data_IF_381116247870
#
_entry.id   IF_381116247870
#
_cell.length_a   1.000
_cell.length_b   1.000
_cell.length_c   1.000
_cell.angle_alpha   90.00
_cell.angle_beta   90.00
_cell.angle_gamma   90.00
#
_symmetry.space_group_name_H-M   'P 1'
#
loop_
_entity.id
_entity.type
_entity.pdbx_description
1 polymer ?
#
# COMPACT_ATOMS: atom_id res chain seq x y z
N UNK A 1 14.82 12.74 19.73
CA UNK A 1 14.08 11.93 19.84
C UNK A 1 12.18 11.84 18.94
N UNK A 2 12.36 11.64 18.07
CA UNK A 2 11.22 12.03 17.21
C UNK A 2 10.09 10.91 17.69
N UNK A 3 8.85 12.23 17.90
CA UNK A 3 7.65 11.18 18.94
C UNK A 3 7.44 10.43 17.59
N UNK A 4 7.41 8.97 17.77
CA UNK A 4 6.49 7.65 16.95
C UNK A 4 5.25 7.91 17.29
N UNK A 5 4.51 8.33 16.77
CA UNK A 5 2.76 8.85 16.88
C UNK A 5 2.31 8.40 16.07
N UNK A 6 1.63 7.42 16.21
CA UNK A 6 0.04 7.12 15.20
C UNK A 6 -0.58 8.22 14.77
N UNK A 7 -1.17 8.23 13.51
CA UNK A 7 -2.06 9.34 12.99
C UNK A 7 -3.74 8.51 12.88
N UNK A 8 -4.91 9.17 12.71
CA UNK A 8 -6.12 8.90 12.07
C UNK A 8 -6.88 9.92 11.27
N UNK A 9 -6.54 9.80 9.96
CA UNK A 9 -6.87 10.67 8.63
C UNK A 9 -8.31 10.57 8.82
N UNK A 10 -9.16 11.60 9.73
CA UNK A 10 -11.04 11.42 9.55
C UNK A 10 -11.57 12.31 8.76
N UNK A 11 -11.18 13.07 8.19
CA UNK A 11 -12.03 14.26 7.28
C UNK A 11 -13.38 13.28 6.73
N UNK A 12 -14.10 14.42 5.51
CA UNK A 12 -15.25 14.09 5.27
C UNK A 12 -15.15 13.09 3.81
N UNK A 13 -16.00 12.02 3.71
CA UNK A 13 -15.77 11.35 2.57
C UNK A 13 -15.70 11.92 1.43
N UNK A 14 -14.94 11.76 0.26
CA UNK A 14 -14.36 12.41 -1.04
C UNK A 14 -13.26 13.13 -1.16
N UNK A 15 -12.65 13.48 0.13
CA UNK A 15 -11.68 14.55 -0.06
C UNK A 15 -10.32 13.94 -0.16
N UNK A 16 -10.53 12.97 -1.13
CA UNK A 16 -9.05 12.15 -1.90
C UNK A 16 -8.32 11.72 -0.36
N UNK A 17 -8.50 11.09 0.35
CA UNK A 17 -7.65 10.56 1.03
C UNK A 17 -7.02 9.31 1.45
N UNK A 18 -7.35 8.38 0.66
CA UNK A 18 -6.98 7.39 -0.65
C UNK A 18 -5.43 7.67 -1.12
N UNK A 19 -5.86 9.03 -2.21
CA UNK A 19 -4.58 9.50 -2.63
C UNK A 19 -3.53 10.23 -1.68
N UNK A 20 -4.28 10.92 -0.50
CA UNK A 20 -3.21 11.22 0.40
C UNK A 20 -2.38 10.05 0.72
N UNK A 21 -3.19 9.05 1.29
CA UNK A 21 -2.62 8.10 1.87
C UNK A 21 -1.28 7.81 0.71
N UNK A 22 -1.89 7.63 -0.52
CA UNK A 22 -0.92 6.88 -1.47
C UNK A 22 0.42 7.74 -1.81
N UNK A 23 -0.05 9.11 -1.86
CA UNK A 23 1.14 10.22 -1.84
C UNK A 23 1.91 9.80 -0.97
N UNK A 24 1.60 9.80 0.49
CA UNK A 24 2.28 9.78 1.52
C UNK A 24 3.58 8.44 1.82
N UNK A 25 2.60 7.29 1.45
CA UNK A 25 3.41 6.12 1.52
C UNK A 25 4.63 6.49 0.47
N UNK A 26 4.66 6.87 -1.06
CA UNK A 26 5.44 7.06 -2.10
C UNK A 26 6.63 8.51 -1.76
N UNK A 27 6.10 9.35 -0.63
CA UNK A 27 7.38 10.38 -0.51
C UNK A 27 8.28 9.61 0.47
N UNK A 28 7.59 8.74 1.54
CA UNK A 28 8.33 8.09 2.74
C UNK A 28 9.34 7.16 1.55
N UNK A 29 9.05 6.25 0.77
CA UNK A 29 9.66 5.29 -0.03
C UNK A 29 11.07 6.49 -0.86
N UNK A 30 10.72 7.42 -1.59
CA UNK A 30 11.79 8.17 -1.79
C UNK A 30 12.52 8.62 -1.18
N UNK A 31 12.36 9.11 0.24
CA UNK A 31 13.29 9.41 1.46
C UNK A 31 13.95 7.75 1.81
N UNK A 32 13.55 6.80 1.28
CA UNK A 32 14.85 5.78 1.41
C UNK A 32 14.22 4.61 2.51
N UNK A 33 12.85 5.04 2.99
CA UNK A 33 12.30 3.79 3.44
C UNK A 33 11.77 3.00 2.77
N UNK A 34 12.08 1.71 2.26
CA UNK A 34 11.43 1.03 1.19
C UNK A 34 10.68 -0.23 1.56
N UNK A 35 9.65 -0.06 2.87
CA UNK A 35 8.87 -1.07 2.94
C UNK A 35 9.25 -2.51 3.10
N UNK A 36 8.06 -3.78 3.21
CA UNK A 36 6.59 -3.07 2.72
C UNK A 36 5.65 -2.33 3.60
N UNK A 37 5.33 -2.06 2.60
CA UNK A 37 3.99 -1.16 3.49
C UNK A 37 2.63 -1.92 3.00
N UNK A 38 2.27 -2.51 4.32
CA UNK A 38 0.67 -3.04 4.32
C UNK A 38 -0.72 -2.11 4.40
N UNK A 39 -1.29 -2.09 3.02
CA UNK A 39 -2.53 -1.47 3.03
C UNK A 39 -3.76 -2.70 3.24
N UNK A 40 -4.47 -2.06 4.58
CA UNK A 40 -6.03 -3.24 4.55
C UNK A 40 -7.06 -1.89 3.91
N UNK A 41 -8.30 -2.79 3.04
CA UNK A 41 -9.18 -1.79 2.68
C UNK A 41 -10.03 -2.92 2.24
N UNK A 42 -11.55 -2.49 2.66
CA UNK A 42 -13.14 -3.40 2.20
C UNK A 42 -12.61 -4.06 0.88
N UNK A 43 -13.06 -5.22 0.69
CA UNK A 43 -13.07 -5.95 -0.78
C UNK A 43 -13.52 -5.13 -1.86
N UNK A 44 -15.05 -4.28 -1.59
CA UNK A 44 -15.43 -3.06 -2.35
C UNK A 44 -14.12 -2.10 -3.16
N UNK A 45 -13.29 -1.68 -2.16
CA UNK A 45 -12.55 -0.73 -2.53
C UNK A 45 -11.16 -0.93 -3.04
N UNK A 46 -10.90 -2.28 -2.92
CA UNK A 46 -9.55 -2.71 -3.60
C UNK A 46 -9.15 -1.99 -5.02
N UNK A 47 -9.87 -2.52 -5.91
CA UNK A 47 -9.77 -2.06 -7.59
C UNK A 47 -9.67 -0.48 -7.23
N UNK A 48 -10.02 0.24 -6.78
CA UNK A 48 -9.63 1.90 -6.43
C UNK A 48 -8.28 1.70 -6.00
N UNK A 49 -8.34 1.47 -4.82
CA UNK A 49 -6.50 1.41 -4.40
C UNK A 49 -5.54 1.23 -4.93
N UNK A 50 -5.60 -0.48 -6.64
CA UNK A 50 -4.64 -0.79 -7.12
C UNK A 50 -4.72 0.36 -8.19
N UNK A 51 -6.09 0.87 -8.81
CA UNK A 51 -5.96 1.91 -9.37
C UNK A 51 -5.00 3.30 -9.44
N UNK A 52 -5.54 3.61 -8.21
CA UNK A 52 -4.82 5.49 -7.73
C UNK A 52 -2.92 4.77 -7.44
N UNK A 53 -2.91 3.62 -6.73
CA UNK A 53 -1.64 3.30 -6.95
C UNK A 53 -0.59 3.16 -8.19
N UNK A 54 -1.41 2.53 -9.11
CA UNK A 54 -0.83 2.69 -10.35
C UNK A 54 -0.68 4.33 -11.07
N UNK A 55 -1.48 4.63 -10.91
CA UNK A 55 -2.06 6.28 -11.04
C UNK A 55 -0.82 7.59 -11.03
N UNK A 56 -0.84 6.70 -9.53
CA UNK A 56 0.24 8.12 -8.60
C UNK A 56 1.53 7.61 -8.04
N UNK A 57 1.76 6.39 -8.33
CA UNK A 57 3.05 6.19 -7.78
C UNK A 57 3.70 5.00 -8.66
N UNK A 58 5.10 4.92 -8.32
CA UNK A 58 5.94 3.84 -9.07
C UNK A 58 6.41 2.26 -8.31
N UNK A 59 5.48 2.38 -7.69
CA UNK A 59 5.44 1.12 -6.33
C UNK A 59 4.50 -0.02 -7.32
N UNK A 60 5.65 -1.13 -6.31
CA UNK A 60 4.89 -2.15 -6.98
C UNK A 60 3.92 -2.50 -6.33
N UNK A 61 2.64 -2.33 -6.56
CA UNK A 61 1.17 -2.51 -5.66
C UNK A 61 0.77 -3.70 -5.90
N UNK A 62 1.28 -4.71 -4.94
CA UNK A 62 0.82 -6.38 -5.07
C UNK A 62 -0.95 -6.73 -4.36
N UNK A 63 -1.84 -7.00 -5.00
CA UNK A 63 -3.16 -6.94 -4.48
C UNK A 63 -3.22 -8.47 -3.97
N UNK A 64 -3.49 -8.64 -2.81
CA UNK A 64 -3.17 -9.93 -2.18
C UNK A 64 -4.95 -10.38 -1.83
N UNK A 65 -5.44 -10.73 -2.67
CA UNK A 65 -7.25 -11.28 -2.84
C UNK A 65 -7.27 -12.90 -3.69
N UNK A 66 -8.81 -13.31 -3.74
CA UNK A 66 -8.75 -14.08 -4.48
C UNK A 66 -8.99 -14.94 -3.57
N UNK A 67 -8.87 -16.36 -4.99
CA UNK A 67 -8.93 -17.89 -4.29
C UNK A 67 -7.55 -18.43 -3.46
N UNK A 68 -7.92 -19.33 -2.77
CA UNK A 68 -6.94 -19.99 -2.19
C UNK A 68 -5.53 -20.73 -3.14
N UNK A 69 -5.81 -21.14 -4.11
CA UNK A 69 -4.44 -20.96 -5.60
C UNK A 69 -3.70 -19.80 -5.92
N UNK A 70 -5.08 -18.62 -6.15
CA UNK A 70 -4.22 -17.27 -6.41
C UNK A 70 -3.21 -16.68 -5.38
N UNK A 71 -3.94 -17.14 -3.83
CA UNK A 71 -2.60 -16.49 -3.01
C UNK A 71 -1.82 -17.26 -2.93
N UNK A 72 -1.77 -18.76 -3.03
CA UNK A 72 -0.57 -19.32 -3.11
C UNK A 72 0.57 -18.94 -4.14
N UNK A 73 -0.09 -18.72 -5.09
CA UNK A 73 0.96 -17.94 -6.42
C UNK A 73 1.23 -16.73 -5.99
N UNK A 74 0.50 -15.62 -5.55
CA UNK A 74 1.07 -14.45 -5.08
C UNK A 74 2.38 -14.35 -3.83
N UNK A 75 1.74 -15.41 -2.90
CA UNK A 75 2.87 -15.98 -1.41
C UNK A 75 4.42 -16.42 -2.69
N UNK A 76 4.18 -17.28 -3.78
CA UNK A 76 5.36 -17.75 -4.07
C UNK A 76 6.19 -16.88 -4.78
N UNK A 77 5.95 -15.76 -4.92
CA UNK A 77 6.13 -14.93 -6.68
C UNK A 77 6.35 -13.80 -6.03
N UNK A 78 5.28 -12.99 -5.42
CA UNK A 78 5.51 -11.61 -5.39
C UNK A 78 5.83 -11.09 -3.48
N UNK A 79 5.71 -12.14 -2.97
CA UNK A 79 6.17 -11.98 -0.96
C UNK A 79 8.01 -11.86 -1.00
N UNK A 80 8.55 -12.15 -1.87
CA UNK A 80 10.28 -12.32 -1.60
C UNK A 80 10.44 -10.79 -1.36
N UNK A 81 10.76 -10.67 -0.22
CA UNK A 81 11.94 -9.01 0.11
C UNK A 81 12.96 -9.62 -0.05
N UNK A 82 14.04 -9.23 -0.61
CA UNK A 82 15.54 -9.43 -0.39
C UNK A 82 15.63 -8.83 0.42
N UNK A 83 15.78 -9.09 1.97
CA UNK A 83 16.69 -8.55 2.60
C UNK A 83 18.13 -7.87 2.10
N UNK A 84 18.47 -7.10 2.40
CA UNK A 84 19.57 -5.89 1.59
C UNK A 84 20.28 -6.44 2.75
N UNK A 85 21.45 -7.31 2.41
CA UNK A 85 22.43 -7.91 3.76
C UNK A 85 23.50 -6.57 3.41
#
# INVERSE_FOLDING_TARGET
MSDLRNCILADEMGLGKTIQSITFLYEIFKMGIQGPFLVIAPLSTIPNWEREFRTWTELNAVVYHGSQASRKTIQAYEMYHRDTQ
#
